data_IF_189252533047
#
_entry.id   IF_189252533047
#
_cell.length_a   1.000
_cell.length_b   1.000
_cell.length_c   1.000
_cell.angle_alpha   90.00
_cell.angle_beta   90.00
_cell.angle_gamma   90.00
#
_symmetry.space_group_name_H-M   'P 1'
#
loop_
_entity.id
_entity.type
_entity.pdbx_description
1 polymer ?
#
# COMPACT_ATOMS: atom_id res chain seq x y z
N UNK A 1 -0.74 9.20 -21.43
CA UNK A 1 0.63 8.78 -21.73
C UNK A 1 1.91 9.23 -20.08
N UNK A 2 1.37 10.46 -20.39
CA UNK A 2 2.35 10.85 -19.09
C UNK A 2 2.48 10.58 -17.76
N UNK A 3 1.24 10.31 -17.32
CA UNK A 3 0.76 9.76 -15.91
C UNK A 3 1.01 8.59 -15.49
N UNK A 4 0.76 7.77 -16.47
CA UNK A 4 1.15 6.19 -16.29
C UNK A 4 2.49 6.30 -16.56
N UNK A 5 3.40 7.16 -17.11
CA UNK A 5 4.89 6.77 -17.21
C UNK A 5 5.42 7.22 -15.95
N UNK A 6 4.65 8.27 -15.44
CA UNK A 6 5.19 9.12 -13.70
C UNK A 6 4.86 7.51 -12.38
N UNK A 7 3.54 7.38 -13.24
CA UNK A 7 3.58 6.12 -11.61
C UNK A 7 4.28 5.09 -12.15
N UNK A 8 4.52 4.61 -13.37
CA UNK A 8 5.60 3.70 -13.69
C UNK A 8 6.56 3.76 -12.95
N UNK A 9 7.57 4.91 -13.09
CA UNK A 9 8.84 5.36 -12.43
C UNK A 9 8.70 5.66 -11.45
N UNK A 10 7.68 6.38 -10.69
CA UNK A 10 7.55 6.09 -9.16
C UNK A 10 7.54 4.41 -8.61
N UNK A 11 7.05 3.39 -9.15
CA UNK A 11 6.62 2.17 -8.59
C UNK A 11 8.47 1.66 -8.89
N UNK A 12 9.11 2.03 -9.95
CA UNK A 12 10.40 1.59 -10.43
C UNK A 12 11.22 2.78 -9.14
N UNK A 13 11.41 3.25 -8.92
CA UNK A 13 12.14 4.26 -8.07
C UNK A 13 11.99 3.22 -6.18
N UNK A 14 10.19 3.14 -6.12
CA UNK A 14 9.87 2.66 -5.07
C UNK A 14 11.10 1.18 -4.43
N UNK A 15 10.75 0.10 -6.30
CA UNK A 15 11.44 -0.76 -5.76
C UNK A 15 13.06 -0.87 -5.94
N UNK A 16 13.85 -0.31 -6.27
CA UNK A 16 14.93 0.21 -6.57
C UNK A 16 15.66 0.54 -5.28
N UNK A 17 14.52 1.28 -4.50
CA UNK A 17 15.22 1.39 -3.06
C UNK A 17 14.44 0.28 -2.32
N UNK A 18 13.88 -0.25 -1.91
CA UNK A 18 13.07 -1.29 -1.39
C UNK A 18 13.74 -2.73 -1.38
N UNK A 19 13.99 -3.09 -2.93
CA UNK A 19 15.00 -4.63 -3.09
C UNK A 19 16.09 -4.47 -2.40
N UNK A 20 16.87 -3.58 -2.23
CA UNK A 20 18.04 -3.73 -1.63
C UNK A 20 18.03 -3.69 -0.37
N UNK A 21 16.85 -3.07 0.68
CA UNK A 21 16.63 -2.68 1.73
C UNK A 21 16.34 -3.60 1.94
N UNK A 22 15.79 -4.88 1.68
CA UNK A 22 14.81 -6.11 1.95
C UNK A 22 16.27 -7.03 1.76
N UNK A 23 17.40 -6.88 0.56
CA UNK A 23 18.02 -7.75 0.85
C UNK A 23 19.26 -7.47 2.00
N UNK A 24 19.93 -6.13 2.02
CA UNK A 24 20.47 -5.65 3.37
C UNK A 24 20.19 -6.51 4.69
N UNK A 25 18.26 -5.87 4.60
CA UNK A 25 17.72 -6.17 6.18
C UNK A 25 17.67 -8.47 6.19
N UNK A 26 17.80 -9.09 4.94
CA UNK A 26 18.03 -10.31 5.06
C UNK A 26 19.12 -10.67 5.43
N UNK A 27 20.12 -9.71 5.05
CA UNK A 27 21.64 -10.52 5.27
C UNK A 27 22.60 -10.24 6.75
N UNK A 28 21.69 -9.27 7.23
CA UNK A 28 21.60 -9.06 8.31
C UNK A 28 20.87 -9.56 9.66
N UNK A 29 19.57 -9.66 9.65
CA UNK A 29 18.49 -10.05 10.55
C UNK A 29 18.59 -11.62 10.44
N UNK A 30 18.24 -12.18 9.26
CA UNK A 30 17.50 -13.50 8.33
C UNK A 30 18.43 -14.94 8.60
N UNK A 31 19.71 -14.08 7.22
CA UNK A 31 20.68 -14.90 6.97
C UNK A 31 19.86 -16.60 6.11
N UNK A 32 18.43 -16.34 5.59
CA UNK A 32 18.22 -17.51 4.72
C UNK A 32 17.90 -17.09 3.55
N UNK A 33 17.88 -18.34 2.81
CA UNK A 33 18.00 -18.17 0.97
C UNK A 33 16.68 -17.87 0.91
N UNK A 34 15.50 -18.50 1.60
CA UNK A 34 14.50 -18.69 1.11
C UNK A 34 13.07 -17.56 1.42
N UNK A 35 13.66 -16.64 2.84
CA UNK A 35 13.29 -15.80 3.27
C UNK A 35 13.76 -14.08 2.12
N UNK A 36 14.57 -14.69 1.50
CA UNK A 36 14.93 -13.53 0.35
C UNK A 36 14.06 -13.63 -0.90
N UNK A 37 13.60 -14.26 -1.35
CA UNK A 37 12.61 -14.56 -2.38
C UNK A 37 11.56 -14.01 -2.19
N UNK A 38 11.02 -14.32 -0.49
CA UNK A 38 9.58 -13.68 -0.17
C UNK A 38 9.82 -12.04 -0.11
N UNK A 39 10.90 -11.62 0.74
CA UNK A 39 11.19 -10.37 0.41
C UNK A 39 11.53 -9.62 -0.32
N UNK A 40 11.80 -10.18 -1.55
CA UNK A 40 11.75 -9.55 -2.85
C UNK A 40 10.64 -9.30 -3.87
N UNK A 41 9.52 -10.24 -3.25
CA UNK A 41 8.22 -10.70 -4.23
C UNK A 41 7.57 -9.38 -3.33
N UNK A 42 7.52 -9.11 -1.99
CA UNK A 42 6.97 -8.39 -1.22
C UNK A 42 7.17 -7.13 -1.36
N UNK A 43 8.65 -7.00 -1.81
CA UNK A 43 8.99 -5.91 -2.19
C UNK A 43 8.36 -4.57 -3.73
N UNK A 44 8.35 -5.52 -4.63
CA UNK A 44 7.80 -5.74 -5.67
C UNK A 44 6.21 -5.29 -5.63
N UNK A 45 5.89 -6.04 -4.74
CA UNK A 45 4.67 -5.60 -4.17
C UNK A 45 3.98 -4.43 -3.91
N UNK A 46 4.96 -3.84 -2.89
CA UNK A 46 4.93 -2.64 -2.23
C UNK A 46 5.20 -1.87 -3.40
N UNK A 47 5.91 -1.96 -3.76
CA UNK A 47 6.34 -0.56 -5.44
C UNK A 47 5.20 -1.43 -6.04
N UNK A 48 4.60 -1.51 -6.56
CA UNK A 48 3.01 -1.86 -7.73
C UNK A 48 1.89 -1.32 -7.00
N UNK A 49 1.73 -1.04 -5.21
CA UNK A 49 0.96 -0.73 -4.54
C UNK A 49 1.05 0.96 -4.78
N UNK A 50 2.57 1.18 -4.53
CA UNK A 50 2.58 2.50 -4.35
C UNK A 50 1.70 3.32 -5.91
N UNK A 51 2.20 2.82 -6.79
CA UNK A 51 1.70 2.80 -8.61
C UNK A 51 0.48 2.62 -8.21
N UNK A 52 -0.70 1.96 -7.91
CA UNK A 52 -1.83 1.52 -7.90
C UNK A 52 -2.49 3.06 -6.57
N UNK A 53 -1.83 3.05 -5.45
CA UNK A 53 -2.75 4.03 -4.67
C UNK A 53 -2.21 5.38 -4.93
N UNK A 54 -1.23 6.05 -5.45
CA UNK A 54 -1.04 7.08 -6.32
C UNK A 54 -0.79 8.06 -4.91
N UNK A 55 0.63 7.63 -4.82
CA UNK A 55 1.23 8.57 -3.46
C UNK A 55 1.74 9.92 -4.34
N UNK A 56 1.76 10.60 -3.76
CA UNK A 56 2.00 11.96 -3.80
C UNK A 56 3.62 12.16 -4.43
N UNK A 57 3.59 12.43 -5.41
CA UNK A 57 4.89 12.67 -6.26
C UNK A 57 5.68 14.05 -5.96
N UNK A 58 6.91 13.92 -5.52
CA UNK A 58 7.47 15.36 -4.36
C UNK A 58 7.79 16.02 -5.57
N UNK A 59 7.80 16.05 -6.89
CA UNK A 59 7.84 17.04 -8.32
C UNK A 59 6.48 17.50 -8.15
N UNK A 60 5.41 16.38 -7.75
CA UNK A 60 3.94 17.62 -8.44
C UNK A 60 2.92 17.70 -7.06
N UNK A 61 3.39 17.37 -5.95
CA UNK A 61 2.95 18.00 -4.78
C UNK A 61 1.81 18.70 -4.89
N UNK A 62 0.69 18.74 -4.38
CA UNK A 62 -0.83 19.60 -4.62
C UNK A 62 -1.54 19.02 -3.24
N UNK A 63 -1.45 20.41 -2.45
CA UNK A 63 -2.56 20.26 -1.38
C UNK A 63 -3.96 20.99 -2.18
N UNK A 64 -4.82 19.76 -1.71
CA UNK A 64 -5.92 19.68 -2.42
C UNK A 64 -6.90 18.72 -1.33
N UNK A 65 -8.19 19.76 -1.07
CA UNK A 65 -8.78 19.19 0.35
C UNK A 65 -10.59 18.65 -0.67
N UNK A 66 -9.59 17.67 -1.36
CA UNK A 66 -11.27 16.92 -1.78
C UNK A 66 -11.26 15.58 -1.00
N UNK A 67 -12.59 14.93 -0.74
CA UNK A 67 -12.25 14.13 0.50
C UNK A 67 -13.72 14.41 0.55
N UNK A 68 -14.30 12.49 0.77
CA UNK A 68 -15.22 12.19 0.78
C UNK A 68 -15.33 11.13 2.86
N UNK A 69 -15.75 11.78 3.59
CA UNK A 69 -16.34 11.29 4.79
C UNK A 69 -17.47 10.84 5.34
N UNK A 70 -17.94 10.39 4.52
CA UNK A 70 -19.47 9.65 4.42
C UNK A 70 -19.40 8.35 4.40
N UNK A 71 -19.42 7.68 5.47
CA UNK A 71 -18.87 6.40 5.19
C UNK A 71 -20.17 5.27 4.59
N UNK A 72 -19.81 4.73 3.59
CA UNK A 72 -20.48 3.77 2.39
C UNK A 72 -21.48 4.28 1.96
N UNK A 73 -21.39 5.71 1.54
CA UNK A 73 -21.70 6.68 0.68
C UNK A 73 -20.94 6.22 -0.63
N UNK A 74 -21.77 6.13 -2.06
CA UNK A 74 -21.21 5.32 -2.77
C UNK A 74 -20.68 3.95 -3.24
N UNK A 75 -19.90 3.23 -1.84
CA UNK A 75 -19.09 2.15 -1.84
C UNK A 75 -19.96 0.83 -2.88
N UNK A 76 -21.20 1.20 -2.46
CA UNK A 76 -21.77 -0.06 -3.19
C UNK A 76 -21.70 0.11 -4.97
N UNK A 77 -22.12 1.19 -5.18
CA UNK A 77 -22.56 1.79 -6.56
C UNK A 77 -21.31 1.27 -7.15
N UNK A 78 -20.18 1.25 -6.40
CA UNK A 78 -18.49 1.89 -6.56
C UNK A 78 -18.19 0.67 -6.47
N UNK A 79 -18.49 -0.65 -6.19
CA UNK A 79 -18.21 -1.85 -6.00
C UNK A 79 -16.93 -2.90 -6.59
N UNK A 80 -16.21 -2.00 -7.58
CA UNK A 80 -15.43 -2.60 -8.42
C UNK A 80 -14.20 -1.76 -7.84
N UNK A 81 -14.40 -0.63 -7.64
CA UNK A 81 -13.03 0.61 -6.85
C UNK A 81 -12.99 -0.60 -5.05
N UNK A 82 -13.98 -0.71 -4.49
CA UNK A 82 -14.08 -1.05 -3.63
C UNK A 82 -13.31 -2.36 -3.36
N UNK A 83 -13.68 -3.11 -4.36
CA UNK A 83 -12.99 -4.45 -4.61
C UNK A 83 -11.68 -4.56 -4.65
N UNK A 84 -11.42 -3.57 -5.91
CA UNK A 84 -9.83 -3.47 -5.97
C UNK A 84 -9.05 -3.07 -5.16
N UNK A 85 -9.57 -1.81 -4.23
CA UNK A 85 -8.87 -1.88 -2.89
C UNK A 85 -8.52 -3.16 -1.45
N UNK A 86 -10.10 -3.70 -1.10
CA UNK A 86 -9.98 -5.25 -0.92
C UNK A 86 -8.45 -5.95 -1.51
N UNK A 87 -8.65 -6.14 -2.80
CA UNK A 87 -7.38 -7.14 -3.07
C UNK A 87 -6.47 -6.73 -3.10
N UNK A 88 -5.90 -5.49 -3.09
CA UNK A 88 -4.31 -4.83 -3.46
C UNK A 88 -3.66 -4.71 -1.68
N UNK A 89 -5.43 -4.89 -0.96
CA UNK A 89 -4.14 -5.12 0.36
C UNK A 89 -4.31 -6.89 0.89
N UNK A 90 -5.05 -7.55 0.76
CA UNK A 90 -5.18 -9.14 0.71
C UNK A 90 -3.36 -9.68 0.84
N UNK A 91 -2.50 -9.53 -0.09
CA UNK A 91 -1.28 -9.14 -0.20
C UNK A 91 -0.70 -9.07 1.30
N UNK A 92 -0.77 -7.76 1.57
CA UNK A 92 -0.17 -7.11 2.96
C UNK A 92 -0.68 -8.02 4.22
N UNK A 93 -1.79 -8.34 4.41
CA UNK A 93 -2.26 -9.23 5.13
C UNK A 93 -1.96 -10.79 5.23
N UNK A 94 -1.42 -11.30 4.12
CA UNK A 94 -0.53 -12.41 4.01
C UNK A 94 0.82 -12.53 4.35
N UNK A 95 1.50 -11.53 4.29
CA UNK A 95 2.66 -10.77 4.03
C UNK A 95 3.64 -10.73 5.42
N UNK A 96 2.35 -10.14 5.91
CA UNK A 96 2.80 -9.86 7.63
C UNK A 96 2.93 -10.63 8.54
N UNK A 97 2.00 -11.72 8.72
CA UNK A 97 2.21 -12.69 9.29
C UNK A 97 3.39 -14.15 9.06
N UNK A 98 3.50 -13.69 7.96
CA UNK A 98 4.18 -14.61 7.31
C UNK A 98 5.81 -14.39 7.62
N UNK A 99 6.69 -13.22 7.62
CA UNK A 99 7.64 -12.76 7.75
C UNK A 99 7.61 -12.58 9.13
N UNK A 100 7.27 -11.86 9.97
CA UNK A 100 7.07 -11.25 11.14
C UNK A 100 6.14 -11.69 12.30
N UNK A 101 6.62 -12.57 13.11
CA UNK A 101 5.77 -13.43 14.56
C UNK A 101 4.49 -12.06 15.05
N UNK A 102 4.94 -11.09 15.11
CA UNK A 102 4.05 -10.46 16.10
C UNK A 102 2.48 -10.13 15.62
N UNK A 103 2.76 -10.50 13.63
CA UNK A 103 1.91 -10.44 13.29
C UNK A 103 0.96 -11.42 13.22
N UNK A 104 1.23 -12.52 13.72
CA UNK A 104 0.78 -13.68 13.38
C UNK A 104 -0.66 -13.79 14.27
N UNK A 105 -1.17 -12.12 15.14
CA UNK A 105 -2.01 -12.20 16.10
C UNK A 105 -3.24 -11.26 14.95
N UNK A 106 -4.09 -11.95 14.41
CA UNK A 106 -4.94 -10.69 13.33
C UNK A 106 -5.06 -9.25 14.01
N UNK A 107 -5.30 -9.64 15.17
CA UNK A 107 -5.57 -7.75 15.57
C UNK A 107 -4.25 -6.89 15.45
N UNK A 108 -3.03 -7.59 15.47
CA UNK A 108 -2.16 -6.40 14.97
C UNK A 108 -2.15 -6.27 13.45
N UNK A 109 -2.35 -7.19 12.57
CA UNK A 109 -2.22 -7.53 11.21
C UNK A 109 -3.46 -6.20 10.25
N UNK A 110 -4.53 -6.44 11.43
CA UNK A 110 -5.78 -5.77 10.78
C UNK A 110 -5.22 -3.83 11.37
N UNK A 111 -4.44 -3.78 12.62
CA UNK A 111 -3.95 -2.48 13.04
C UNK A 111 -3.23 -2.01 12.05
N UNK A 112 -2.39 -2.86 11.65
CA UNK A 112 -1.23 -2.25 10.50
C UNK A 112 -1.43 -2.09 8.95
N UNK A 113 -2.89 -2.90 8.79
CA UNK A 113 -3.66 -2.44 7.78
C UNK A 113 -4.35 -1.43 7.35
N UNK A 114 -5.01 -0.76 9.32
CA UNK A 114 -5.62 0.27 9.36
C UNK A 114 -4.46 1.79 9.39
N UNK A 115 -3.42 1.33 9.97
CA UNK A 115 -2.35 2.24 9.77
C UNK A 115 -1.85 2.95 8.18
N UNK A 116 -1.79 1.31 7.97
CA UNK A 116 -0.88 1.92 6.22
C UNK A 116 -2.26 2.42 5.29
N UNK A 117 -3.43 2.23 5.03
CA UNK A 117 -4.18 2.38 4.31
C UNK A 117 -4.49 3.97 5.09
N UNK A 118 -4.77 4.68 6.11
CA UNK A 118 -5.22 6.05 7.10
C UNK A 118 -3.92 6.40 6.33
N UNK A 119 -2.35 6.19 6.25
CA UNK A 119 -1.40 7.02 5.69
C UNK A 119 -1.81 7.02 4.67
N UNK A 120 -1.62 6.58 3.38
CA UNK A 120 -2.30 6.69 2.02
C UNK A 120 -3.02 8.05 1.86
N UNK A 121 -4.38 7.74 2.49
CA UNK A 121 -5.75 8.70 2.45
C UNK A 121 -4.95 10.05 3.05
N UNK A 122 -4.04 10.34 4.13
CA UNK A 122 -3.95 11.20 4.25
C UNK A 122 -2.31 12.09 3.19
N UNK A 123 -1.78 10.92 2.67
CA UNK A 123 -0.59 11.69 1.91
C UNK A 123 -1.54 12.10 0.57
N UNK A 124 -2.73 11.52 0.38
CA UNK A 124 -3.32 11.88 -1.06
C UNK A 124 -4.48 12.87 -1.04
N UNK A 125 -4.16 13.60 0.54
CA UNK A 125 -4.28 15.13 0.76
C UNK A 125 -3.78 16.01 -0.11
N UNK A 126 -1.69 15.78 -0.51
CA UNK A 126 -1.60 16.31 -1.57
C UNK A 126 -1.18 15.96 -2.91
N UNK A 127 -2.32 15.29 -3.30
CA UNK A 127 -2.60 14.76 -4.63
C UNK A 127 -3.83 15.31 -5.40
N UNK A 128 -3.93 15.02 -6.60
CA UNK A 128 -5.02 15.39 -7.05
C UNK A 128 -6.32 14.35 -6.88
N UNK A 129 -6.41 13.54 -6.07
CA UNK A 129 -7.34 12.31 -5.42
C UNK A 129 -7.89 12.90 -4.50
N UNK A 130 -9.33 12.55 -4.12
CA UNK A 130 -10.27 12.31 -3.09
C UNK A 130 -9.25 11.65 -1.93
N UNK A 131 -9.59 11.81 -0.85
CA UNK A 131 -9.43 11.02 0.36
C UNK A 131 -10.74 10.55 0.22
N UNK A 132 -10.61 9.38 0.80
CA UNK A 132 -12.28 8.54 0.85
C UNK A 132 -11.99 7.26 1.96
N UNK A 133 -13.32 7.43 3.31
CA UNK A 133 -13.48 6.38 4.57
C UNK A 133 -13.48 5.29 3.84
N UNK A 134 -14.53 5.10 2.99
CA UNK A 134 -14.57 3.97 1.55
C UNK A 134 -13.38 3.22 2.05
N UNK A 135 -11.91 3.80 1.11
CA UNK A 135 -11.16 3.21 0.97
C UNK A 135 -10.01 2.71 2.12
N UNK A 136 -10.05 3.11 3.19
CA UNK A 136 -9.94 3.38 4.45
C UNK A 136 -10.48 2.14 5.07
N UNK A 137 -11.75 1.79 4.65
CA UNK A 137 -12.75 0.96 5.28
C UNK A 137 -12.11 -0.46 4.33
N UNK A 138 -11.89 -1.01 3.17
CA UNK A 138 -12.12 -1.43 2.34
C UNK A 138 -10.33 -1.76 1.99
N UNK A 139 -9.33 -1.10 2.15
CA UNK A 139 -8.36 -1.33 2.25
C UNK A 139 -7.57 -2.16 3.97
N UNK A 140 -8.45 -1.76 4.63
CA UNK A 140 -8.63 -2.21 5.84
C UNK A 140 -9.05 -4.02 5.98
N UNK A 141 -10.12 -4.13 5.34
CA UNK A 141 -10.82 -4.81 5.42
C UNK A 141 -10.54 -6.21 4.06
N UNK A 142 -9.14 -5.51 3.49
CA UNK A 142 -8.13 -6.84 2.93
C UNK A 142 -7.50 -6.53 3.66
N UNK A 143 -6.82 -6.68 4.55
CA UNK A 143 -5.89 -6.89 5.46
C UNK A 143 -5.80 -7.98 6.74
#
# INVERSE_FOLDING_TARGET
>A
MRIIFDMALEAGVAAVILVPLFLVANRVYFHDPGRTVGYLIFAIYLAGMDAVVGLPCIIYIRLDFNYNFVPFLYMFSDYRNSLLNVLLFVPLGFFLPFFWRKFSAFGYTLLFGFCTSLLIELLQVFTFRATDVNDLITNTAGT
#
